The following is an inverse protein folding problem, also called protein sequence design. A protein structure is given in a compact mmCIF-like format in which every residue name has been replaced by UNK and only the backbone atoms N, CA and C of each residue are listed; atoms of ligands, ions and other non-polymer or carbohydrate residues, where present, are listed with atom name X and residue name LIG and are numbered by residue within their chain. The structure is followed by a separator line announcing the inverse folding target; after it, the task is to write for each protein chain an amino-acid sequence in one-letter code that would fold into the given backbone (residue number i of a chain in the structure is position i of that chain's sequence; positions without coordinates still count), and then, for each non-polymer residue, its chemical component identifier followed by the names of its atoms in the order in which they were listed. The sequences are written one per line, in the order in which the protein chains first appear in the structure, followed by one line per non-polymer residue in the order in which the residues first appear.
data_IF_888542922245
#
_entry.id   IF_888542922245
#
_cell.length_a   1.000
_cell.length_b   1.000
_cell.length_c   1.000
_cell.angle_alpha   90.00
_cell.angle_beta   90.00
_cell.angle_gamma   90.00
#
_symmetry.space_group_name_H-M   'P 1'
#
loop_
_entity.id
_entity.type
_entity.pdbx_description
1 polymer ?
#
# COMPACT_ATOMS: atom_id res chain seq x y z
N UNK A 1 10.01 1.10 1.34
CA UNK A 1 9.68 0.65 2.13
C UNK A 1 9.39 -1.07 2.51
N UNK A 2 9.85 -1.40 3.44
CA UNK A 2 9.00 -3.19 3.43
C UNK A 2 7.76 -3.59 3.90
N UNK A 3 6.89 -4.25 2.91
CA UNK A 3 5.70 -4.34 3.21
C UNK A 3 4.86 -5.42 3.09
N UNK A 4 3.91 -5.79 4.12
CA UNK A 4 3.19 -6.95 3.47
C UNK A 4 1.70 -6.65 2.57
N UNK A 5 1.34 -7.46 1.81
CA UNK A 5 0.16 -7.10 1.32
C UNK A 5 -0.55 -7.49 2.31
N UNK A 6 -2.00 -6.71 2.16
CA UNK A 6 -3.09 -7.45 2.97
C UNK A 6 -4.65 -7.27 1.94
N UNK A 7 -5.09 -8.54 1.96
CA UNK A 7 -6.52 -8.42 1.41
C UNK A 7 -7.22 -8.15 2.45
N UNK A 8 -8.82 -7.89 1.76
CA UNK A 8 -10.20 -7.93 2.44
C UNK A 8 -10.50 -9.60 2.24
N UNK A 9 -10.85 -10.05 3.32
CA UNK A 9 -11.78 -11.55 2.88
C UNK A 9 -13.19 -11.12 3.69
N UNK A 10 -14.13 -11.37 2.62
CA UNK A 10 -15.54 -11.08 2.62
C UNK A 10 -16.05 -12.46 2.64
N UNK A 11 -15.17 -14.17 2.73
CA UNK A 11 -15.71 -15.16 2.62
C UNK A 11 -16.99 -15.27 3.70
N UNK A 12 -16.19 -14.64 5.01
CA UNK A 12 -17.22 -15.08 6.35
C UNK A 12 -18.71 -13.45 6.51
N UNK A 13 -19.05 -14.08 8.07
CA UNK A 13 -20.26 -13.19 8.18
C UNK A 13 -19.50 -11.49 8.38
N UNK A 14 -18.86 -11.03 8.80
CA UNK A 14 -17.42 -9.82 9.35
C UNK A 14 -16.64 -9.79 8.08
N UNK A 15 -15.97 -8.68 7.85
CA UNK A 15 -15.40 -8.62 6.99
C UNK A 15 -13.98 -8.51 7.85
N UNK A 16 -12.70 -9.26 6.93
CA UNK A 16 -11.11 -9.03 7.61
C UNK A 16 -10.33 -9.12 6.84
N UNK A 17 -9.29 -8.31 7.56
CA UNK A 17 -8.00 -8.11 6.77
C UNK A 17 -6.90 -9.12 7.18
N UNK A 18 -6.83 -9.73 6.36
CA UNK A 18 -5.59 -11.12 6.20
C UNK A 18 -4.47 -10.29 5.14
N UNK A 19 -3.25 -10.75 6.06
CA UNK A 19 -1.99 -10.26 5.82
C UNK A 19 -1.16 -11.09 5.11
N UNK A 20 -0.43 -11.05 4.32
CA UNK A 20 0.13 -12.18 3.50
C UNK A 20 1.56 -12.51 4.71
N UNK A 21 1.85 -13.48 4.49
CA UNK A 21 2.81 -13.98 5.53
C UNK A 21 4.00 -13.68 4.48
N UNK A 22 4.60 -13.37 3.59
CA UNK A 22 5.22 -13.08 2.57
C UNK A 22 5.73 -11.41 2.53
N UNK A 23 6.72 -10.94 2.53
CA UNK A 23 7.61 -9.63 2.55
C UNK A 23 7.55 -9.12 0.98
N UNK A 24 6.89 -8.06 0.47
CA UNK A 24 7.00 -7.40 0.01
C UNK A 24 7.65 -6.25 -0.23
N UNK A 25 7.90 -4.93 -1.33
CA UNK A 25 8.26 -3.74 -1.07
C UNK A 25 6.66 -2.48 -1.77
N UNK A 26 7.06 -1.79 -0.91
CA UNK A 26 6.49 -0.50 -0.95
C UNK A 26 7.54 0.52 -1.65
N UNK A 27 7.34 0.61 -3.09
CA UNK A 27 8.25 2.23 -3.72
C UNK A 27 7.29 2.83 -3.70
N UNK A 28 7.70 4.25 -3.37
CA UNK A 28 6.79 5.73 -3.50
C UNK A 28 8.39 7.05 -4.72
N UNK A 29 7.86 7.12 -5.45
CA UNK A 29 8.43 7.99 -5.92
C UNK A 29 8.11 9.53 -6.14
N UNK A 30 8.13 10.42 -5.52
CA UNK A 30 7.70 12.02 -5.31
C UNK A 30 8.33 12.69 -6.66
N UNK A 31 9.01 12.15 -7.40
CA UNK A 31 8.92 13.35 -8.86
C UNK A 31 7.66 12.75 -9.08
N UNK A 32 7.10 11.46 -9.85
CA UNK A 32 6.03 11.27 -10.62
C UNK A 32 4.82 11.05 -9.59
N UNK A 33 4.93 11.10 -8.14
CA UNK A 33 3.72 11.15 -7.38
C UNK A 33 3.23 9.80 -7.17
N UNK A 34 4.40 8.40 -7.62
CA UNK A 34 3.42 7.52 -8.22
C UNK A 34 3.78 6.37 -6.41
N UNK A 35 3.24 5.81 -6.53
CA UNK A 35 3.27 4.31 -5.66
C UNK A 35 2.92 3.07 -5.94
N UNK A 36 3.68 2.61 -5.96
CA UNK A 36 3.76 0.99 -6.39
C UNK A 36 3.81 -0.18 -5.29
N UNK A 37 3.50 -0.86 -4.96
CA UNK A 37 3.54 -1.93 -3.81
C UNK A 37 3.54 -3.19 -5.44
N UNK A 38 4.87 -3.91 -4.75
CA UNK A 38 5.19 -5.59 -5.80
C UNK A 38 5.56 -6.01 -4.46
N UNK A 39 4.85 -7.36 -4.79
CA UNK A 39 5.16 -8.43 -3.80
C UNK A 39 4.82 -10.05 -4.67
N UNK A 40 6.12 -10.91 -3.79
CA UNK A 40 6.29 -12.00 -4.59
C UNK A 40 5.05 -13.08 -4.38
N UNK A 41 4.82 -13.81 -6.00
CA UNK A 41 3.36 -14.82 -5.67
C UNK A 41 4.52 -16.10 -6.12
N UNK A 42 4.36 -17.12 -5.99
CA UNK A 42 4.75 -18.46 -6.35
C UNK A 42 4.33 -18.31 -8.07
N UNK A 43 5.37 -17.77 -8.81
CA UNK A 43 5.14 -18.41 -10.13
C UNK A 43 5.39 -16.96 -10.75
N UNK A 44 4.70 -15.44 -10.17
CA UNK A 44 4.57 -14.28 -11.07
C UNK A 44 4.58 -13.17 -9.34
N UNK A 45 5.11 -12.17 -9.58
CA UNK A 45 4.71 -10.79 -8.89
C UNK A 45 3.51 -9.97 -8.96
N UNK A 46 2.50 -10.00 -8.08
CA UNK A 46 1.86 -8.95 -7.57
C UNK A 46 2.71 -7.69 -8.00
N UNK A 47 1.94 -7.18 -8.85
CA UNK A 47 2.75 -5.61 -8.62
C UNK A 47 1.29 -4.99 -9.35
N UNK A 48 1.29 -3.58 -8.59
CA UNK A 48 -0.04 -2.29 -8.78
C UNK A 48 0.72 -1.35 -8.23
N UNK A 49 0.65 -0.31 -9.38
CA UNK A 49 1.01 1.25 -9.54
C UNK A 49 0.04 1.85 -9.59
N UNK A 50 0.01 2.99 -8.93
CA UNK A 50 -1.11 4.45 -8.59
C UNK A 50 0.01 5.52 -9.35
N UNK A 51 -0.21 5.61 -11.02
CA UNK A 51 0.38 7.11 -10.92
C UNK A 51 -0.77 8.30 -10.17
N UNK A 52 0.03 9.43 -9.21
CA UNK A 52 -1.16 10.37 -8.86
C UNK A 52 -2.15 9.82 -7.78
N UNK A 53 -1.74 9.06 -6.81
CA UNK A 53 -3.00 8.24 -5.87
C UNK A 53 -3.82 9.51 -5.37
N UNK A 54 -4.85 9.51 -5.53
CA UNK A 54 -6.25 10.19 -5.35
C UNK A 54 -5.88 10.75 -3.49
N UNK A 55 -5.91 9.62 -2.97
CA UNK A 55 -5.82 9.76 -1.38
C UNK A 55 -5.51 8.40 -1.09
N UNK A 56 -4.63 8.47 0.11
CA UNK A 56 -3.76 7.37 1.09
C UNK A 56 -4.27 7.84 2.60
N UNK A 57 -4.34 6.57 3.07
CA UNK A 57 -5.03 6.49 4.29
C UNK A 57 -3.86 5.51 4.82
N UNK A 58 -3.40 6.61 5.97
CA UNK A 58 -2.23 5.72 6.90
C UNK A 58 -3.03 5.37 8.46
N UNK A 59 -3.07 4.58 8.39
CA UNK A 59 -3.46 4.14 10.05
C UNK A 59 -2.11 3.38 10.95
N UNK A 60 -1.55 3.41 12.30
CA UNK A 60 -0.37 3.44 12.50
C UNK A 60 0.96 2.16 11.88
N UNK A 61 0.64 1.28 11.19
CA UNK A 61 1.22 0.70 9.88
C UNK A 61 0.34 0.24 8.74
N UNK A 62 -0.49 0.35 8.60
CA UNK A 62 -1.35 -0.10 7.81
C UNK A 62 -1.68 1.17 6.49
N UNK A 63 -1.60 1.09 5.54
CA UNK A 63 -1.72 2.13 4.66
C UNK A 63 -2.51 1.62 3.10
N UNK A 64 -3.74 2.46 3.15
CA UNK A 64 -4.62 2.04 2.12
C UNK A 64 -4.04 3.21 0.94
N UNK A 65 -4.10 3.06 -0.17
CA UNK A 65 -3.46 3.86 -1.45
C UNK A 65 -4.79 3.84 -2.42
N UNK A 66 -5.74 5.11 -2.78
CA UNK A 66 -6.46 4.85 -3.66
C UNK A 66 -6.44 5.38 -5.07
N UNK A 67 -6.73 4.63 -6.24
CA UNK A 67 -6.08 4.88 -7.81
C UNK A 67 -6.00 6.54 -7.74
N UNK A 68 -5.73 7.19 -8.88
CA UNK A 68 -6.14 8.46 -8.97
C UNK A 68 -7.39 8.79 -9.30
N UNK A 69 -8.82 7.78 -9.70
CA UNK A 69 -9.72 8.13 -10.05
C UNK A 69 -10.59 7.38 -8.95
N UNK A 70 -10.11 7.03 -7.70
CA UNK A 70 -10.69 6.52 -6.52
C UNK A 70 -11.68 5.08 -6.68
N UNK A 71 -11.67 4.91 -7.57
CA UNK A 71 -12.75 3.65 -8.28
C UNK A 71 -11.99 2.06 -7.65
N UNK A 72 -10.47 2.07 -7.54
CA UNK A 72 -9.55 1.25 -6.81
C UNK A 72 -8.69 1.82 -5.45
N UNK A 73 -8.39 0.51 -5.04
CA UNK A 73 -7.62 0.54 -3.98
C UNK A 73 -6.58 -0.75 -3.64
N UNK A 74 -5.62 -0.29 -3.20
CA UNK A 74 -4.62 -1.65 -2.54
C UNK A 74 -4.29 -0.93 -1.07
N UNK A 75 -4.01 -2.42 -0.49
CA UNK A 75 -3.93 -1.90 1.23
C UNK A 75 -2.43 -2.69 1.36
N UNK A 76 -1.52 -2.11 2.32
CA UNK A 76 -0.47 -2.74 2.41
C UNK A 76 -0.19 -2.53 4.21
N UNK A 77 0.65 -3.71 5.11
CA UNK A 77 0.90 -3.24 6.53
C UNK A 77 2.97 -3.05 6.11
N UNK A 78 3.17 -1.78 6.63
CA UNK A 78 4.47 -1.22 6.63
C UNK A 78 5.68 -2.40 8.15
N UNK A 79 6.60 -2.71 7.76
CA UNK A 79 7.33 -3.99 8.93
C UNK A 79 7.38 -2.96 10.23
N UNK A 80 7.72 -1.63 9.97
CA UNK A 80 8.47 -0.58 11.52
C UNK A 80 7.53 0.47 11.29
N UNK A 81 7.52 1.05 12.31
CA UNK A 81 6.97 2.22 12.40
C UNK A 81 8.04 3.62 12.08
N UNK A 82 9.04 3.36 11.98
CA UNK A 82 9.69 4.30 11.52
C UNK A 82 9.32 4.28 9.66
N UNK A 83 9.28 3.37 9.20
CA UNK A 83 9.04 3.28 7.70
C UNK A 83 7.46 3.75 7.29
N UNK A 84 6.52 3.53 8.35
CA UNK A 84 5.36 4.10 8.55
C UNK A 84 5.28 5.59 8.75
N UNK A 85 6.31 5.99 9.53
CA UNK A 85 6.22 7.60 9.77
C UNK A 85 6.77 8.13 7.95
N UNK A 86 8.21 7.89 8.01
CA UNK A 86 8.85 8.31 6.42
C UNK A 86 7.93 8.04 5.52
N UNK A 87 6.88 6.72 5.49
CA UNK A 87 6.06 6.78 4.13
C UNK A 87 5.18 7.63 4.06
N UNK A 88 4.18 8.18 5.32
CA UNK A 88 3.46 9.27 5.63
C UNK A 88 4.14 10.61 5.37
N UNK A 89 5.29 10.95 5.52
CA UNK A 89 5.97 12.13 5.15
C UNK A 89 6.25 12.77 3.39
N UNK A 90 6.41 11.06 2.99
CA UNK A 90 6.65 11.30 1.59
C UNK A 90 5.44 10.99 0.89
N UNK A 91 4.11 10.50 1.30
CA UNK A 91 2.74 11.32 0.85
C UNK A 91 2.52 12.49 1.03
N UNK A 92 2.51 12.90 2.13
CA UNK A 92 2.13 14.39 2.16
C UNK A 92 3.21 15.66 1.57
N UNK A 93 4.45 14.97 0.77
CA UNK A 93 4.69 15.62 -0.36
C UNK A 93 3.77 15.39 -1.73
N UNK A 94 3.04 14.44 -1.71
CA UNK A 94 2.24 14.13 -2.66
C UNK A 94 1.20 15.52 -3.24
N UNK A 95 1.42 16.43 -3.09
CA UNK A 95 0.76 17.51 -2.91
C UNK A 95 1.57 18.75 -3.35
N UNK A 96 1.48 19.48 -4.19
CA UNK A 96 2.28 20.89 -3.98
C UNK A 96 1.32 21.40 -4.81
#
# INVERSE_FOLDING_TARGET
FRAQLVMEDTTGSKPRLKHSKRHGALALDASTQSAQLVYPRVGRFFQRKFEQPLKCVMGRRLLRVYSSNGKRSFTCRLLSEEDAAKCSETFQSFGG
#
